data_IF_365987480610
#
_entry.id   IF_365987480610
#
_cell.length_a   1.000
_cell.length_b   1.000
_cell.length_c   1.000
_cell.angle_alpha   90.00
_cell.angle_beta   90.00
_cell.angle_gamma   90.00
#
_symmetry.space_group_name_H-M   'P 1'
#
loop_
_entity.id
_entity.type
_entity.pdbx_description
1 polymer ?
#
# COMPACT_ATOMS: atom_id res chain seq x y z
N UNK A 1 -13.09 -19.50 2.38
CA UNK A 1 -12.62 -19.96 1.08
C UNK A 1 -10.94 -18.21 1.29
N UNK A 2 -10.46 -18.33 0.10
CA UNK A 2 -9.38 -17.15 0.24
C UNK A 2 -9.75 -15.91 -0.79
N UNK A 3 -11.07 -15.59 -0.70
CA UNK A 3 -11.26 -14.55 -2.23
C UNK A 3 -11.44 -13.37 -2.11
N UNK A 4 -10.00 -12.93 -1.40
CA UNK A 4 -9.16 -11.53 -1.71
C UNK A 4 -8.13 -12.30 -3.02
N UNK A 5 -7.78 -13.49 -3.23
CA UNK A 5 -7.22 -13.44 -4.36
C UNK A 5 -7.77 -13.39 -5.67
N UNK A 6 -9.03 -12.97 -5.46
CA UNK A 6 -9.85 -12.51 -6.92
C UNK A 6 -9.64 -10.53 -7.04
N UNK A 7 -9.57 -10.31 -5.92
CA UNK A 7 -9.41 -8.71 -5.59
C UNK A 7 -8.16 -8.31 -6.66
N UNK A 8 -8.73 -7.08 -7.46
CA UNK A 8 -7.43 -6.54 -8.09
C UNK A 8 -6.67 -6.08 -7.34
N UNK A 9 -7.50 -5.00 -6.08
CA UNK A 9 -6.35 -4.46 -5.52
C UNK A 9 -5.62 -5.17 -4.36
N UNK A 10 -5.99 -6.29 -3.81
CA UNK A 10 -5.12 -6.99 -3.60
C UNK A 10 -3.63 -7.31 -4.20
N UNK A 11 -4.23 -7.55 -5.67
CA UNK A 11 -2.62 -7.93 -6.42
C UNK A 11 -1.85 -6.94 -6.67
N UNK A 12 -2.36 -5.51 -7.21
CA UNK A 12 -1.39 -4.70 -6.95
C UNK A 12 -1.15 -4.14 -5.13
N UNK A 13 -1.76 -4.55 -4.76
CA UNK A 13 -1.05 -4.01 -3.08
C UNK A 13 0.12 -5.00 -2.85
N UNK A 14 -0.31 -6.67 -3.42
CA UNK A 14 0.92 -8.02 -3.27
C UNK A 14 2.13 -7.36 -4.01
N UNK A 15 2.24 -6.71 -5.65
CA UNK A 15 3.09 -6.31 -6.04
C UNK A 15 3.73 -4.78 -5.68
N UNK A 16 3.22 -4.24 -5.26
CA UNK A 16 3.51 -2.88 -4.63
C UNK A 16 4.67 -3.32 -3.95
N UNK A 17 4.39 -4.30 -2.97
CA UNK A 17 5.25 -4.78 -1.60
C UNK A 17 6.25 -5.72 -2.14
N UNK A 18 6.01 -6.52 -3.25
CA UNK A 18 7.50 -7.34 -4.24
C UNK A 18 8.57 -5.94 -4.68
N UNK A 19 7.87 -4.79 -5.36
CA UNK A 19 8.48 -3.76 -6.18
C UNK A 19 9.10 -2.50 -4.77
N UNK A 20 8.39 -2.46 -3.65
CA UNK A 20 9.18 -1.71 -3.04
C UNK A 20 10.63 -3.06 -1.83
N UNK A 21 10.22 -3.84 -1.38
CA UNK A 21 11.27 -5.00 -1.78
C UNK A 21 12.51 -4.68 -2.39
N UNK A 22 12.52 -4.83 -3.81
CA UNK A 22 13.41 -4.98 -4.59
C UNK A 22 13.94 -3.19 -4.81
N UNK A 23 13.74 -2.38 -4.71
CA UNK A 23 13.75 -0.52 -4.41
C UNK A 23 14.85 -0.42 -3.58
N UNK A 24 14.50 -0.85 -1.94
CA UNK A 24 15.09 -1.01 -1.39
C UNK A 24 16.44 -1.50 -1.21
N UNK A 25 16.86 -2.83 -1.94
CA UNK A 25 17.97 -2.96 -2.02
C UNK A 25 18.65 -2.67 -3.04
N UNK A 26 18.33 -1.89 -3.89
CA UNK A 26 19.01 -1.27 -4.89
C UNK A 26 19.49 0.09 -4.09
N UNK A 27 18.35 1.15 -4.07
CA UNK A 27 18.66 2.19 -3.11
C UNK A 27 19.73 2.58 -1.80
N UNK A 28 19.90 1.74 -1.38
CA UNK A 28 21.00 1.20 -0.18
C UNK A 28 20.34 2.64 1.27
N UNK A 29 19.16 2.42 1.41
CA UNK A 29 18.55 3.91 2.28
C UNK A 29 18.86 3.30 3.58
N UNK A 30 18.89 4.29 4.63
CA UNK A 30 19.03 3.70 6.22
C UNK A 30 18.02 2.33 6.78
N UNK A 31 18.30 2.14 7.62
CA UNK A 31 17.68 1.04 8.24
C UNK A 31 16.27 1.30 8.17
N UNK A 32 15.67 2.46 9.29
CA UNK A 32 14.87 2.61 9.55
C UNK A 32 13.71 2.86 8.53
N UNK A 33 13.99 3.86 7.63
CA UNK A 33 13.17 4.13 6.81
C UNK A 33 12.70 2.62 5.86
N UNK A 34 13.33 2.06 5.78
CA UNK A 34 13.36 0.49 5.10
C UNK A 34 12.98 -0.20 5.54
N UNK A 35 12.66 -0.39 7.22
CA UNK A 35 11.39 -0.76 7.86
C UNK A 35 10.34 -0.48 8.28
N UNK A 36 10.23 0.85 8.06
CA UNK A 36 8.91 1.35 7.97
C UNK A 36 8.03 1.40 6.58
N UNK A 37 8.76 1.27 5.61
CA UNK A 37 8.56 1.33 4.53
C UNK A 37 7.83 0.21 3.90
N UNK A 38 8.70 -0.96 4.87
CA UNK A 38 8.03 -2.39 3.93
C UNK A 38 7.13 -2.92 5.18
N UNK A 39 6.83 -2.90 6.48
CA UNK A 39 6.11 -2.41 7.05
C UNK A 39 4.36 -2.12 6.30
N UNK A 40 4.80 -0.66 6.22
CA UNK A 40 3.54 -0.15 5.64
C UNK A 40 2.79 -0.57 4.54
N UNK A 41 3.65 -0.73 3.48
CA UNK A 41 3.95 -1.52 2.14
C UNK A 41 3.11 -3.07 2.40
N UNK A 42 3.53 -3.85 3.05
CA UNK A 42 3.05 -4.98 3.74
C UNK A 42 1.68 -4.93 3.93
N UNK A 43 1.14 -3.88 4.99
CA UNK A 43 0.36 -3.96 5.89
C UNK A 43 -1.08 -3.48 5.04
N UNK A 44 -0.99 -3.11 3.55
CA UNK A 44 -1.78 -2.27 2.63
C UNK A 44 -2.39 -4.46 1.80
N UNK A 45 -1.50 -4.95 1.88
CA UNK A 45 -2.06 -6.13 0.91
C UNK A 45 -2.71 -7.11 2.43
N UNK A 46 -2.26 -6.69 3.29
CA UNK A 46 -2.86 -8.03 4.80
C UNK A 46 -4.18 -7.26 4.87
N UNK A 47 -4.01 -6.30 5.35
CA UNK A 47 -5.58 -5.46 5.52
C UNK A 47 -6.68 -5.63 4.51
N UNK A 48 -6.24 -6.05 2.78
CA UNK A 48 -7.37 -6.00 2.14
C UNK A 48 -7.29 -7.14 2.69
N UNK A 49 -6.95 -8.14 2.52
CA UNK A 49 -6.98 -9.89 2.71
C UNK A 49 -7.77 -10.29 3.81
N UNK A 50 -7.60 -9.27 4.69
CA UNK A 50 -8.12 -9.77 6.32
C UNK A 50 -9.75 -9.01 6.30
N UNK A 51 -9.40 -8.04 5.16
CA UNK A 51 -10.98 -7.03 5.53
C UNK A 51 -11.95 -7.88 4.54
N UNK A 52 -11.55 -8.68 3.07
CA UNK A 52 -12.07 -9.41 2.55
C UNK A 52 -12.77 -10.41 3.24
N UNK A 53 -12.14 -11.04 3.97
CA UNK A 53 -12.79 -11.95 5.26
C UNK A 53 -13.55 -11.42 6.16
N UNK A 54 -13.84 -10.67 6.27
CA UNK A 54 -14.57 -10.32 7.25
C UNK A 54 -16.51 -10.48 6.75
N UNK A 55 -17.25 -10.56 7.99
CA UNK A 55 -18.78 -10.56 7.91
C UNK A 55 -19.78 -9.25 7.37
N UNK A 56 -19.47 -8.62 8.49
CA UNK A 56 -20.03 -7.13 8.04
C UNK A 56 -19.42 -6.29 7.59
N UNK A 57 -20.38 -5.59 6.87
CA UNK A 57 -19.94 -4.35 6.09
C UNK A 57 -18.96 -2.98 7.00
N UNK A 58 -19.40 -3.02 8.32
CA UNK A 58 -18.48 -1.89 8.93
C UNK A 58 -17.47 -2.66 9.24
N UNK A 59 -16.89 -4.03 9.58
CA UNK A 59 -15.73 -4.29 9.87
C UNK A 59 -14.83 -4.54 8.49
N UNK A 60 -15.63 -5.03 7.15
CA UNK A 60 -14.60 -4.57 6.22
C UNK A 60 -14.26 -3.44 5.87
N UNK A 61 -15.12 -2.35 6.07
CA UNK A 61 -14.88 -1.20 6.19
C UNK A 61 -13.45 -0.54 6.84
N UNK A 62 -13.78 -0.77 8.35
CA UNK A 62 -12.58 -0.65 9.03
C UNK A 62 -11.16 -1.16 8.35
N UNK A 63 -10.91 -2.21 7.88
CA UNK A 63 -9.91 -2.66 7.47
C UNK A 63 -9.12 -1.92 6.32
N UNK A 64 -10.36 -1.57 5.25
CA UNK A 64 -9.76 -0.92 4.07
C UNK A 64 -9.90 0.68 4.07
N UNK A 65 -9.99 0.89 5.24
CA UNK A 65 -9.08 2.22 5.84
C UNK A 65 -8.26 2.14 6.36
N UNK A 66 -7.72 0.77 7.14
CA UNK A 66 -6.33 0.84 7.46
C UNK A 66 -5.46 0.32 6.49
N UNK A 67 -5.94 -0.29 5.17
CA UNK A 67 -5.15 -0.63 4.47
C UNK A 67 -4.77 0.74 3.83
N UNK A 68 -5.97 1.70 3.50
CA UNK A 68 -5.80 3.36 2.83
C UNK A 68 -4.90 4.34 3.42
N UNK A 69 -4.26 4.01 4.94
CA UNK A 69 -3.65 4.60 5.96
C UNK A 69 -2.17 3.97 5.74
N UNK A 70 -2.17 2.89 5.14
CA UNK A 70 -0.88 2.32 5.05
C UNK A 70 -0.08 2.95 3.48
N UNK A 71 -1.07 2.93 2.86
CA UNK A 71 -0.89 3.48 1.34
C UNK A 71 -0.15 5.00 1.78
N UNK A 72 -1.25 6.14 2.82
CA UNK A 72 -0.34 7.34 2.71
C UNK A 72 0.80 7.75 3.36
N UNK A 73 1.43 6.34 4.46
CA UNK A 73 2.17 6.40 5.13
C UNK A 73 3.55 5.85 4.34
N UNK A 74 3.24 5.24 3.02
CA UNK A 74 4.04 4.70 1.96
C UNK A 74 4.11 5.54 1.40
N UNK A 75 3.26 6.87 0.64
CA UNK A 75 3.35 8.00 -0.19
C UNK A 75 4.28 8.75 0.93
N UNK A 76 4.41 9.33 1.90
CA UNK A 76 5.01 10.31 2.55
C UNK A 76 6.43 9.40 2.83
N UNK A 77 6.78 8.33 2.86
CA UNK A 77 8.13 8.01 2.79
C UNK A 77 8.79 8.27 1.54
N UNK A 78 7.67 7.96 0.44
CA UNK A 78 8.36 8.18 -0.83
C UNK A 78 8.98 9.40 -1.16
N UNK A 79 7.62 10.18 -0.70
CA UNK A 79 8.06 12.04 -1.00
C UNK A 79 9.56 11.95 0.04
N UNK A 80 9.33 11.92 1.16
CA UNK A 80 10.79 11.98 1.90
C UNK A 80 12.35 11.43 1.22
N UNK A 81 12.09 10.51 0.21
CA UNK A 81 13.23 9.70 -0.22
C UNK A 81 13.20 10.32 -1.47
N UNK A 82 12.92 10.92 -2.03
CA UNK A 82 13.46 11.51 -3.25
C UNK A 82 13.60 12.85 -2.72
N UNK A 83 13.50 13.34 -1.34
CA UNK A 83 14.47 14.52 -1.11
C UNK A 83 15.65 14.32 -0.39
N UNK A 84 15.83 13.13 -0.07
CA UNK A 84 17.38 12.66 0.34
C UNK A 84 17.83 12.22 -0.55
N UNK A 85 17.50 11.24 -1.68
CA UNK A 85 17.84 10.56 -2.60
C UNK A 85 17.57 11.12 -3.93
N UNK A 86 18.24 12.16 -4.49
CA UNK A 86 17.85 12.93 -5.58
C UNK A 86 17.22 11.89 -6.56
N UNK A 87 19.05 11.07 -6.47
CA UNK A 87 18.97 9.78 -7.87
C UNK A 87 18.04 8.91 -7.75
N UNK A 88 17.08 8.58 -7.23
CA UNK A 88 15.78 7.59 -7.02
C UNK A 88 14.43 8.65 -6.77
N UNK A 89 14.54 10.29 -7.81
CA UNK A 89 13.10 10.38 -7.74
C UNK A 89 12.44 9.84 -8.81
N UNK A 90 13.12 9.83 -9.95
CA UNK A 90 11.96 8.92 -10.96
C UNK A 90 11.45 7.61 -10.83
N UNK A 91 12.32 6.51 -9.63
CA UNK A 91 11.96 5.89 -9.45
C UNK A 91 10.42 6.08 -8.27
N UNK A 92 10.72 6.90 -7.99
CA UNK A 92 9.72 6.87 -6.40
C UNK A 92 8.58 7.19 -6.88
N UNK A 93 8.68 8.32 -7.86
CA UNK A 93 7.30 8.74 -8.53
C UNK A 93 6.44 7.16 -9.16
N UNK A 94 7.36 6.52 -9.97
CA UNK A 94 6.97 5.46 -10.34
C UNK A 94 5.74 4.58 -9.07
N UNK A 95 6.40 5.04 -7.61
CA UNK A 95 5.79 4.23 -6.54
C UNK A 95 4.61 5.03 -5.85
N UNK A 96 5.09 6.14 -6.23
CA UNK A 96 3.57 7.60 -6.06
C UNK A 96 2.50 7.45 -6.83
N UNK A 97 2.73 7.31 -8.12
CA UNK A 97 1.34 6.73 -9.11
C UNK A 97 1.00 5.59 -8.82
N UNK A 98 1.58 4.32 -8.17
CA UNK A 98 1.01 3.17 -7.99
C UNK A 98 0.11 3.13 -6.88
N UNK A 99 0.60 3.90 -5.96
CA UNK A 99 -0.31 4.51 -4.74
C UNK A 99 -1.20 5.32 -4.39
N UNK A 100 -1.19 6.11 -5.47
CA UNK A 100 -2.26 7.53 -5.83
C UNK A 100 -3.90 6.14 -6.30
N UNK A 101 -3.19 4.94 -7.38
CA UNK A 101 -4.00 4.68 -7.59
C UNK A 101 -4.52 3.16 -6.47
N UNK A 102 -3.76 2.81 -6.13
CA UNK A 102 -4.18 1.88 -4.72
C UNK A 102 -5.36 2.38 -3.94
N UNK A 103 -5.16 4.26 -3.66
CA UNK A 103 -5.69 4.86 -2.94
C UNK A 103 -7.42 4.88 -3.00
N UNK A 104 -7.13 5.26 -4.79
CA UNK A 104 -8.42 5.38 -5.33
C UNK A 104 -9.25 4.36 -5.37
N UNK A 105 -8.79 2.87 -5.42
CA UNK A 105 -9.44 2.04 -5.41
C UNK A 105 -10.04 1.40 -3.98
N UNK A 106 -9.11 1.64 -3.46
CA UNK A 106 -9.28 1.62 -1.25
C UNK A 106 -10.68 2.21 -1.30
N UNK A 107 -10.50 3.98 -1.53
CA UNK A 107 -11.55 4.78 -1.60
C UNK A 107 -12.83 4.01 -2.36
N UNK A 108 -13.07 3.95 -3.12
CA UNK A 108 -14.16 3.38 -4.19
C UNK A 108 -14.75 2.27 -3.49
N UNK A 109 -14.35 0.85 -2.41
CA UNK A 109 -14.44 0.04 -1.88
C UNK A 109 -15.26 0.62 -0.70
N UNK A 110 -14.58 1.79 0.15
CA UNK A 110 -15.09 2.06 1.61
C UNK A 110 -16.18 2.73 1.29
N UNK A 111 -16.06 3.75 0.38
CA UNK A 111 -17.53 4.47 -0.23
C UNK A 111 -18.67 3.21 -0.52
N UNK A 112 -18.68 2.42 -1.24
CA UNK A 112 -19.66 1.13 -1.50
C UNK A 112 -20.23 0.40 -0.17
N UNK A 113 -19.41 0.52 1.17
CA UNK A 113 -19.46 -0.18 2.37
C UNK A 113 -20.15 0.59 3.22
N UNK A 114 -20.19 2.05 2.95
CA UNK A 114 -20.87 3.27 3.76
C UNK A 114 -22.29 3.24 2.79
N UNK A 115 -22.86 2.89 1.88
CA UNK A 115 -24.12 2.68 1.43
C UNK A 115 -24.74 2.00 1.66
#
# INVERSE_FOLDING_TARGET
>A
MFDFQRLDVYHKAKQLHRDTVQFLNEVKTDRNTNDQLKRASFSIMLNIAEGAGRFTKRDKKNFFIVARGSVFECAGIFDYLQDVYPEAESSCNIFLDKLEELSKMLYGMIRKLSE
#
